data_IF_941807632282
#
_entry.id   IF_941807632282
#
_cell.length_a   1.000
_cell.length_b   1.000
_cell.length_c   1.000
_cell.angle_alpha   90.00
_cell.angle_beta   90.00
_cell.angle_gamma   90.00
#
_symmetry.space_group_name_H-M   'P 1'
#
loop_
_entity.id
_entity.type
_entity.pdbx_description
1 polymer ?
#
# COMPACT_ATOMS: atom_id res chain seq x y z
N UNK A 1 -11.37 -26.85 -13.51
CA UNK A 1 -12.08 -26.70 -12.19
C UNK A 1 -12.63 -25.48 -12.21
N UNK A 2 -14.03 -25.52 -10.96
CA UNK A 2 -14.47 -23.85 -11.36
C UNK A 2 -13.95 -23.14 -9.81
N UNK A 3 -14.28 -22.40 -9.96
CA UNK A 3 -13.27 -20.84 -8.93
C UNK A 3 -13.47 -20.99 -7.77
N UNK A 4 -14.92 -21.87 -6.68
CA UNK A 4 -15.14 -22.58 -5.65
C UNK A 4 -14.27 -23.45 -5.47
N UNK A 5 -13.62 -24.15 -5.75
CA UNK A 5 -12.80 -25.38 -5.42
C UNK A 5 -11.17 -24.96 -5.84
N UNK A 6 -11.04 -24.15 -6.85
CA UNK A 6 -9.93 -23.37 -6.74
C UNK A 6 -9.49 -22.19 -5.74
N UNK A 7 -10.23 -21.45 -5.22
CA UNK A 7 -10.52 -21.01 -4.31
C UNK A 7 -10.07 -21.78 -3.00
N UNK A 8 -10.64 -22.82 -2.68
CA UNK A 8 -10.70 -23.61 -1.70
C UNK A 8 -9.06 -24.47 -1.37
N UNK A 9 -8.47 -24.79 -2.90
CA UNK A 9 -7.04 -24.92 -3.54
C UNK A 9 -6.32 -23.84 -3.80
N UNK A 10 -6.42 -22.45 -3.14
CA UNK A 10 -5.72 -21.50 -3.78
C UNK A 10 -4.29 -21.87 -3.73
N UNK A 11 -3.56 -22.77 -2.30
CA UNK A 11 -1.99 -22.66 -2.13
C UNK A 11 -1.96 -24.02 -2.15
N UNK A 12 -2.35 -24.26 -3.26
CA UNK A 12 -1.96 -25.77 -3.59
C UNK A 12 -0.87 -25.57 -4.77
N UNK A 13 -1.21 -24.93 -5.50
CA UNK A 13 -0.25 -24.29 -7.03
C UNK A 13 0.51 -23.21 -6.33
N UNK A 14 0.07 -22.45 -5.30
CA UNK A 14 1.10 -21.78 -4.68
C UNK A 14 1.90 -20.54 -5.31
N UNK A 15 2.69 -19.75 -4.73
CA UNK A 15 3.38 -18.76 -5.25
C UNK A 15 4.69 -19.08 -5.27
N UNK A 16 5.38 -18.49 -6.18
CA UNK A 16 6.65 -19.04 -6.07
C UNK A 16 7.52 -18.30 -4.47
N UNK A 17 8.84 -18.72 -3.99
CA UNK A 17 9.33 -18.49 -3.04
C UNK A 17 10.16 -17.38 -3.53
N UNK A 18 10.19 -16.36 -2.92
CA UNK A 18 10.90 -14.90 -2.62
C UNK A 18 13.20 -16.01 -3.17
N UNK A 19 13.65 -15.63 -4.31
CA UNK A 19 14.73 -15.80 -4.33
C UNK A 19 16.01 -15.02 -3.48
N UNK A 20 16.76 -15.54 -3.59
CA UNK A 20 17.87 -14.86 -2.59
C UNK A 20 18.95 -14.08 -4.41
N UNK A 21 19.39 -12.77 -4.07
CA UNK A 21 19.66 -12.16 -4.95
C UNK A 21 20.40 -10.38 -4.71
N UNK A 22 21.18 -9.84 -5.23
CA UNK A 22 21.89 -8.64 -5.62
C UNK A 22 21.84 -7.91 -6.69
N UNK A 23 20.96 -6.84 -6.73
CA UNK A 23 20.79 -6.31 -8.26
C UNK A 23 21.33 -4.39 -7.71
N UNK A 24 22.48 -4.13 -8.67
CA UNK A 24 22.58 -2.74 -9.03
C UNK A 24 21.43 -1.71 -9.26
N UNK A 25 21.19 -2.18 -10.60
CA UNK A 25 20.13 -1.07 -11.00
C UNK A 25 18.91 -1.41 -11.39
N UNK A 26 17.70 -0.87 -11.31
CA UNK A 26 16.20 -1.32 -11.70
C UNK A 26 16.21 -2.29 -12.63
N UNK A 27 16.77 -2.44 -14.06
CA UNK A 27 16.72 -3.14 -14.70
C UNK A 27 17.41 -4.49 -14.45
N UNK A 28 18.28 -4.73 -14.13
CA UNK A 28 18.64 -6.23 -12.94
C UNK A 28 17.74 -6.87 -12.27
N UNK A 29 17.06 -5.64 -11.61
CA UNK A 29 16.43 -5.93 -9.90
C UNK A 29 14.96 -6.64 -11.05
N UNK A 30 14.23 -6.47 -12.15
CA UNK A 30 13.36 -6.31 -12.92
C UNK A 30 13.95 -7.71 -13.00
N UNK A 31 14.71 -8.34 -14.45
CA UNK A 31 15.02 -9.04 -14.87
C UNK A 31 15.20 -10.35 -14.11
N UNK A 32 15.85 -10.30 -12.86
CA UNK A 32 16.41 -11.72 -11.72
C UNK A 32 14.98 -11.49 -10.91
N UNK A 33 14.09 -10.75 -10.40
CA UNK A 33 13.60 -10.95 -9.58
C UNK A 33 12.14 -10.79 -10.04
N UNK A 34 11.34 -9.46 -10.25
CA UNK A 34 9.99 -9.38 -10.93
C UNK A 34 9.55 -10.31 -12.25
N UNK A 35 10.42 -10.14 -13.20
CA UNK A 35 9.85 -10.29 -14.56
C UNK A 35 9.22 -12.03 -14.70
N UNK A 36 9.89 -12.73 -13.26
CA UNK A 36 9.12 -14.71 -13.36
C UNK A 36 7.95 -14.15 -12.94
N UNK A 37 7.80 -13.27 -11.55
CA UNK A 37 6.49 -13.41 -11.31
C UNK A 37 5.26 -12.89 -12.08
N UNK A 38 5.23 -12.38 -13.33
CA UNK A 38 4.71 -11.57 -13.63
C UNK A 38 3.80 -12.49 -14.89
N UNK A 39 2.44 -12.33 -14.29
CA UNK A 39 1.60 -13.50 -15.57
C UNK A 39 1.90 -13.07 -17.05
N UNK A 40 1.17 -14.42 -17.57
CA UNK A 40 1.46 -14.23 -19.06
C UNK A 40 0.41 -13.67 -19.59
N UNK A 41 0.76 -13.44 -21.08
CA UNK A 41 -0.16 -12.18 -21.99
C UNK A 41 -1.09 -12.76 -21.99
N UNK A 42 -1.07 -13.63 -22.50
CA UNK A 42 -2.10 -14.51 -22.74
C UNK A 42 -3.54 -14.84 -21.74
N UNK A 43 -2.90 -14.79 -20.23
CA UNK A 43 -3.60 -14.83 -19.26
C UNK A 43 -4.32 -13.65 -19.23
N UNK A 44 -3.26 -12.34 -19.29
CA UNK A 44 -4.10 -11.46 -18.94
C UNK A 44 -5.07 -10.55 -20.13
N UNK A 45 -4.54 -11.59 -21.48
CA UNK A 45 -6.22 -11.08 -22.11
C UNK A 45 -7.33 -11.56 -21.60
N UNK A 46 -7.03 -12.82 -21.13
CA UNK A 46 -8.50 -13.86 -20.39
C UNK A 46 -9.40 -12.65 -19.24
N UNK A 47 -8.30 -12.42 -17.87
CA UNK A 47 -8.66 -11.73 -17.19
C UNK A 47 -9.24 -9.72 -17.28
N UNK A 48 -8.42 -9.50 -18.70
CA UNK A 48 -9.24 -8.37 -19.24
C UNK A 48 -10.75 -8.46 -19.71
N UNK A 49 -10.56 -9.65 -20.51
CA UNK A 49 -12.12 -9.70 -21.78
C UNK A 49 -13.29 -10.19 -20.08
N UNK A 50 -12.87 -11.30 -19.56
CA UNK A 50 -13.30 -11.60 -18.06
C UNK A 50 -14.38 -10.09 -17.37
N UNK A 51 -13.39 -9.31 -17.20
CA UNK A 51 -13.42 -8.21 -16.04
C UNK A 51 -14.22 -7.30 -16.76
N UNK A 52 -13.98 -6.71 -18.29
CA UNK A 52 -14.52 -6.01 -18.93
C UNK A 52 -15.53 -6.10 -19.20
N UNK A 53 -16.33 -7.39 -19.30
CA UNK A 53 -17.33 -8.12 -19.40
C UNK A 53 -18.18 -8.19 -17.89
N UNK A 54 -17.68 -8.17 -16.96
CA UNK A 54 -18.10 -7.92 -15.66
C UNK A 54 -18.70 -6.93 -14.96
N UNK A 55 -17.95 -5.79 -15.30
CA UNK A 55 -18.33 -4.49 -14.85
C UNK A 55 -19.15 -3.82 -15.57
N UNK A 56 -19.82 -4.42 -16.64
CA UNK A 56 -21.06 -4.19 -17.66
C UNK A 56 -21.72 -5.00 -17.35
N UNK A 57 -21.75 -6.10 -16.41
CA UNK A 57 -23.14 -7.22 -15.89
C UNK A 57 -24.52 -5.80 -15.15
N UNK A 58 -25.71 -6.09 -15.20
CA UNK A 58 -26.65 -5.23 -14.69
C UNK A 58 -25.99 -5.42 -12.60
N UNK A 59 -25.93 -6.45 -12.71
CA UNK A 59 -26.32 -7.34 -11.48
C UNK A 59 -24.87 -7.65 -10.82
N UNK A 60 -23.38 -6.89 -11.25
CA UNK A 60 -22.54 -6.71 -11.07
C UNK A 60 -22.37 -6.34 -9.46
N UNK A 61 -21.14 -6.71 -8.86
CA UNK A 61 -21.04 -6.53 -7.48
C UNK A 61 -19.65 -5.86 -7.27
N UNK A 62 -19.43 -4.64 -7.00
CA UNK A 62 -18.31 -4.19 -7.04
C UNK A 62 -17.41 -4.34 -5.71
N UNK A 63 -16.28 -4.92 -5.94
CA UNK A 63 -15.61 -5.10 -4.39
C UNK A 63 -14.48 -3.41 -4.07
N UNK A 64 -14.69 -2.92 -3.21
CA UNK A 64 -14.39 -1.75 -2.92
C UNK A 64 -13.19 -1.63 -1.61
N UNK A 65 -12.12 -0.92 -1.87
CA UNK A 65 -11.07 -0.64 -0.88
C UNK A 65 -11.22 0.37 -0.21
N UNK A 66 -11.97 0.70 0.80
CA UNK A 66 -12.13 1.55 2.00
C UNK A 66 -12.58 1.30 3.24
N UNK A 67 -12.76 1.96 4.41
CA UNK A 67 -13.01 1.65 5.60
C UNK A 67 -12.47 0.25 6.11
N UNK A 68 -11.44 -0.55 5.80
CA UNK A 68 -10.77 -1.59 5.52
C UNK A 68 -9.85 -1.90 6.81
N UNK A 69 -9.16 -0.73 7.34
CA UNK A 69 -8.56 -0.58 8.28
C UNK A 69 -8.65 0.26 9.32
N UNK A 70 -8.95 0.40 10.84
CA UNK A 70 -8.51 1.06 11.96
C UNK A 70 -8.10 0.71 12.89
N UNK A 71 -7.69 1.54 13.82
CA UNK A 71 -7.59 0.90 15.51
C UNK A 71 -8.32 -0.28 15.73
N UNK A 72 -8.08 -0.77 16.64
CA UNK A 72 -8.87 -2.37 17.24
C UNK A 72 -10.22 -1.41 18.48
N UNK A 73 -9.71 -0.34 18.55
CA UNK A 73 -10.60 0.55 19.22
C UNK A 73 -11.70 1.45 18.59
N UNK A 74 -11.75 1.26 17.28
CA UNK A 74 -12.57 1.98 16.07
C UNK A 74 -12.71 1.07 15.22
N UNK A 75 -13.51 -0.27 15.55
CA UNK A 75 -14.07 -0.98 15.05
C UNK A 75 -15.36 -0.80 14.41
N UNK A 76 -15.86 0.30 15.01
CA UNK A 76 -17.16 1.04 14.45
C UNK A 76 -16.83 1.79 12.74
N UNK A 77 -15.53 1.57 12.53
CA UNK A 77 -15.11 2.09 11.07
C UNK A 77 -14.76 1.31 9.93
N UNK A 78 -14.69 -0.31 10.47
CA UNK A 78 -14.38 -1.14 9.34
C UNK A 78 -15.26 -1.28 9.39
N UNK A 79 -15.77 -1.60 7.54
CA UNK A 79 -16.76 -2.41 7.04
C UNK A 79 -16.32 -3.51 6.41
N UNK A 80 -15.75 -4.50 6.45
CA UNK A 80 -15.32 -5.48 5.49
C UNK A 80 -16.38 -6.42 5.46
N UNK A 81 -16.44 -7.01 4.57
CA UNK A 81 -17.42 -7.78 3.96
C UNK A 81 -18.86 -7.13 4.20
N UNK A 82 -19.13 -6.11 4.29
CA UNK A 82 -20.62 -5.30 4.46
C UNK A 82 -20.69 -5.05 3.14
N UNK A 83 -22.38 -5.28 2.85
CA UNK A 83 -22.81 -5.47 1.50
C UNK A 83 -23.70 -3.96 1.22
N UNK A 84 -23.92 -3.25 0.31
CA UNK A 84 -24.46 -1.86 -0.09
C UNK A 84 -25.08 -1.82 -1.19
N UNK A 85 -26.52 -1.38 -1.23
CA UNK A 85 -27.46 -1.70 -2.53
C UNK A 85 -28.14 -0.60 -3.13
N UNK A 86 -27.84 0.27 -3.50
CA UNK A 86 -28.74 1.35 -4.26
C UNK A 86 -29.94 1.32 -4.92
N UNK A 87 -30.83 2.27 -4.77
CA UNK A 87 -32.35 2.36 -5.63
C UNK A 87 -32.56 1.51 -6.61
N UNK A 88 -31.99 2.08 -7.99
CA UNK A 88 -31.18 1.45 -8.98
C UNK A 88 -30.46 0.13 -8.92
N UNK A 89 -30.57 -1.17 -8.08
CA UNK A 89 -30.01 -2.15 -8.01
C UNK A 89 -28.42 -1.98 -8.09
N UNK A 90 -27.69 -1.15 -7.91
CA UNK A 90 -26.39 -1.13 -8.09
C UNK A 90 -25.27 -1.15 -6.81
N UNK A 91 -24.84 -2.19 -6.71
CA UNK A 91 -24.41 -3.11 -5.51
C UNK A 91 -23.03 -3.46 -5.47
N UNK A 92 -22.72 -2.55 -4.13
CA UNK A 92 -21.20 -3.06 -3.83
C UNK A 92 -20.75 -3.69 -2.35
N UNK A 93 -19.79 -4.09 -2.57
CA UNK A 93 -19.28 -4.58 -0.90
C UNK A 93 -17.97 -4.11 -0.65
N UNK A 94 -17.72 -3.56 0.89
CA UNK A 94 -15.90 -3.07 0.78
C UNK A 94 -15.13 -4.57 1.25
N UNK A 95 -14.27 -4.62 0.91
CA UNK A 95 -12.87 -5.54 0.96
C UNK A 95 -11.53 -5.13 1.97
N UNK A 96 -10.98 -6.38 2.21
CA UNK A 96 -10.00 -6.27 3.10
C UNK A 96 -8.29 -5.66 2.20
N UNK A 97 -7.50 -5.63 2.98
CA UNK A 97 -6.26 -5.12 1.36
C UNK A 97 -5.89 -6.47 0.83
N UNK A 98 -6.36 -7.21 1.13
CA UNK A 98 -5.70 -8.57 0.54
C UNK A 98 -6.57 -9.35 -0.60
N UNK A 99 -7.78 -8.58 -0.54
CA UNK A 99 -8.46 -9.34 -2.21
C UNK A 99 -8.15 -9.62 -2.96
N UNK A 100 -7.16 -7.97 -3.54
CA UNK A 100 -5.96 -8.40 -4.65
C UNK A 100 -5.24 -9.17 -5.23
N UNK A 101 -5.28 -10.03 -3.88
CA UNK A 101 -3.88 -11.47 -3.59
C UNK A 101 -4.73 -12.34 -4.28
N UNK A 102 -6.28 -12.56 -4.07
CA UNK A 102 -6.49 -13.86 -5.10
C UNK A 102 -6.37 -13.45 -6.67
N UNK A 103 -6.65 -12.18 -7.33
CA UNK A 103 -6.93 -11.74 -8.72
C UNK A 103 -5.36 -12.19 -8.81
N UNK A 104 -4.49 -11.58 -8.61
CA UNK A 104 -2.98 -11.62 -9.04
C UNK A 104 -2.14 -13.10 -8.59
N UNK A 105 -2.36 -13.85 -7.76
CA UNK A 105 -2.41 -15.26 -7.38
C UNK A 105 -2.98 -16.27 -8.83
N UNK A 106 -4.17 -16.21 -8.98
CA UNK A 106 -4.70 -16.72 -10.20
C UNK A 106 -4.16 -15.93 -11.10
N UNK A 107 -3.68 -15.51 -11.46
CA UNK A 107 -3.09 -15.02 -13.06
C UNK A 107 -1.99 -15.49 -13.04
N UNK A 108 -1.19 -15.75 -11.96
CA UNK A 108 0.53 -15.90 -12.40
C UNK A 108 0.45 -17.55 -11.78
N UNK A 109 -0.63 -18.82 -11.72
CA UNK A 109 -1.33 -19.86 -11.62
C UNK A 109 -2.21 -19.82 -12.79
N UNK A 110 -1.66 -18.88 -14.06
CA UNK A 110 -2.09 -19.30 -15.32
C UNK A 110 -3.98 -19.43 -15.16
N UNK A 111 -4.21 -19.03 -14.25
CA UNK A 111 -5.66 -19.63 -13.73
C UNK A 111 -6.86 -18.63 -14.32
N UNK A 112 -7.76 -18.82 -15.19
CA UNK A 112 -8.79 -17.41 -15.02
C UNK A 112 -10.28 -18.61 -15.05
N UNK A 113 -11.00 -18.03 -14.79
CA UNK A 113 -12.27 -18.51 -14.32
C UNK A 113 -13.29 -18.04 -15.60
N UNK A 114 -14.10 -19.01 -15.55
CA UNK A 114 -15.12 -19.27 -16.80
C UNK A 114 -16.04 -17.82 -16.33
N UNK A 115 -16.85 -17.29 -17.28
CA UNK A 115 -17.46 -16.17 -17.02
C UNK A 115 -18.52 -16.45 -16.14
N UNK A 116 -18.96 -17.37 -16.46
CA UNK A 116 -20.89 -17.97 -15.90
C UNK A 116 -20.28 -18.37 -14.69
N UNK A 117 -19.17 -18.82 -14.03
CA UNK A 117 -18.74 -19.45 -12.57
C UNK A 117 -18.41 -18.78 -12.07
N UNK A 118 -17.69 -17.16 -12.95
CA UNK A 118 -16.92 -16.09 -11.74
C UNK A 118 -18.10 -15.19 -12.12
N UNK A 119 -19.06 -15.04 -12.54
CA UNK A 119 -20.62 -13.94 -12.31
C UNK A 119 -21.45 -14.59 -11.38
N UNK A 120 -21.67 -16.06 -11.21
CA UNK A 120 -22.39 -16.42 -10.11
C UNK A 120 -21.56 -16.25 -8.65
N UNK A 121 -20.24 -16.85 -8.74
CA UNK A 121 -18.95 -16.68 -7.48
C UNK A 121 -19.69 -15.44 -7.06
N UNK A 122 -19.20 -14.46 -7.60
CA UNK A 122 -19.56 -12.77 -7.46
C UNK A 122 -20.80 -13.04 -6.55
N UNK A 123 -21.93 -12.96 -7.59
CA UNK A 123 -23.48 -12.23 -7.11
C UNK A 123 -24.16 -13.00 -6.44
N UNK A 124 -23.53 -14.66 -5.89
CA UNK A 124 -24.44 -15.23 -4.73
C UNK A 124 -22.78 -15.04 -4.03
N UNK A 125 -22.70 -14.07 -3.40
CA UNK A 125 -21.61 -13.72 -2.46
C UNK A 125 -20.54 -14.89 -2.03
N UNK A 126 -20.18 -15.74 -2.81
CA UNK A 126 -19.16 -17.04 -2.39
C UNK A 126 -18.04 -16.35 -2.34
N UNK A 127 -17.37 -15.45 -3.35
CA UNK A 127 -16.09 -14.92 -3.83
C UNK A 127 -15.38 -14.29 -2.30
N UNK A 128 -14.48 -14.73 -1.46
CA UNK A 128 -13.75 -14.10 -0.32
C UNK A 128 -14.15 -12.33 -0.59
N UNK A 129 -14.08 -11.85 0.27
CA UNK A 129 -13.89 -10.66 0.44
C UNK A 129 -12.05 -10.20 1.30
N UNK A 130 -11.57 -10.80 1.40
CA UNK A 130 -10.59 -10.71 1.94
C UNK A 130 -9.86 -12.13 3.00
N UNK A 131 -9.26 -12.31 3.73
CA UNK A 131 -8.56 -13.09 4.63
C UNK A 131 -8.84 -12.53 6.38
N UNK A 132 -9.45 -10.97 6.42
CA UNK A 132 -9.11 -10.47 8.03
C UNK A 132 -10.85 -10.41 8.70
N UNK A 133 -10.72 -10.43 9.59
CA UNK A 133 -11.87 -9.99 10.00
C UNK A 133 -11.90 -9.59 11.67
N UNK A 134 -13.17 -8.88 12.50
CA UNK A 134 -13.09 -8.74 13.97
C UNK A 134 -14.41 -9.36 13.79
N UNK A 135 -14.38 -9.70 15.46
CA UNK A 135 -15.62 -10.52 16.08
C UNK A 135 -17.50 -9.26 16.15
N UNK A 136 -16.94 -8.25 15.75
CA UNK A 136 -17.73 -7.12 15.72
C UNK A 136 -18.12 -7.11 14.28
N UNK A 137 -17.36 -7.18 13.52
CA UNK A 137 -18.12 -6.76 12.59
C UNK A 137 -18.70 -8.41 11.29
N UNK A 138 -18.29 -9.60 12.19
CA UNK A 138 -19.13 -10.68 11.94
C UNK A 138 -20.80 -10.57 11.51
N UNK A 139 -21.34 -9.67 12.67
CA UNK A 139 -22.92 -9.48 12.21
C UNK A 139 -23.53 -8.87 11.37
N UNK A 140 -22.81 -8.00 11.03
CA UNK A 140 -23.30 -7.21 9.54
C UNK A 140 -22.55 -7.95 8.15
N UNK A 141 -21.59 -8.40 8.12
CA UNK A 141 -21.42 -9.40 6.74
C UNK A 141 -22.34 -10.37 6.02
N UNK A 142 -22.28 -9.40 4.52
CA UNK A 142 -22.97 -10.23 3.76
C UNK A 142 -21.94 -11.12 2.75
N UNK A 143 -20.77 -11.08 3.04
CA UNK A 143 -19.56 -11.85 2.15
C UNK A 143 -18.55 -12.87 2.85
N UNK A 144 -18.05 -14.13 3.19
CA UNK A 144 -17.21 -14.42 3.86
C UNK A 144 -16.16 -14.19 4.03
N UNK A 145 -15.30 -14.46 4.70
CA UNK A 145 -13.81 -14.70 4.62
C UNK A 145 -13.09 -15.65 3.95
N UNK A 146 -12.13 -15.86 3.38
CA UNK A 146 -11.42 -16.51 2.18
C UNK A 146 -9.77 -16.78 3.00
N UNK A 147 -9.12 -17.88 2.81
CA UNK A 147 -7.92 -18.19 3.17
C UNK A 147 -6.96 -17.38 2.59
N UNK A 148 -6.26 -17.30 3.75
CA UNK A 148 -5.00 -15.88 3.24
C UNK A 148 -3.86 -16.58 2.14
N UNK A 149 -3.94 -16.23 1.17
CA UNK A 149 -3.19 -15.92 -0.60
C UNK A 149 -1.73 -15.74 0.05
N UNK A 150 -0.62 -17.12 0.07
CA UNK A 150 0.87 -17.30 0.43
C UNK A 150 1.66 -16.13 -0.09
N UNK A 151 1.42 -15.15 -0.80
CA UNK A 151 1.97 -14.16 -1.26
C UNK A 151 3.41 -13.88 -0.02
N UNK A 152 2.22 -13.23 0.87
CA UNK A 152 3.39 -12.95 2.17
C UNK A 152 4.22 -13.43 2.53
N UNK A 153 3.83 -15.08 3.17
CA UNK A 153 4.59 -16.21 3.61
C UNK A 153 5.70 -16.42 2.84
N UNK A 154 5.91 -16.11 1.68
CA UNK A 154 6.84 -16.85 0.33
C UNK A 154 7.32 -15.24 0.10
N UNK A 155 7.58 -14.54 1.40
CA UNK A 155 8.46 -13.26 1.53
C UNK A 155 8.05 -12.00 0.56
N UNK A 156 7.03 -11.93 -0.60
CA UNK A 156 6.83 -10.95 -1.34
C UNK A 156 6.13 -10.05 -0.89
N UNK A 157 5.44 -9.00 -1.29
CA UNK A 157 4.63 -8.07 -1.28
C UNK A 157 3.71 -7.70 -2.73
N UNK A 158 2.35 -7.37 -2.45
CA UNK A 158 1.95 -7.32 -3.70
C UNK A 158 2.12 -5.68 -3.97
N UNK A 159 2.71 -5.09 -5.05
CA UNK A 159 2.36 -3.50 -5.16
C UNK A 159 1.60 -3.75 -6.17
N UNK A 160 1.40 -2.16 -6.98
CA UNK A 160 0.52 -1.67 -7.62
C UNK A 160 1.08 -0.71 -8.50
N UNK A 161 0.88 -0.17 -9.86
CA UNK A 161 1.08 0.79 -10.74
C UNK A 161 0.72 1.63 -10.35
N UNK A 162 -0.71 1.48 -10.54
CA UNK A 162 -1.81 3.04 -9.94
C UNK A 162 -2.11 2.37 -8.57
N UNK A 163 -1.78 3.02 -7.85
CA UNK A 163 -2.93 3.26 -6.43
C UNK A 163 -4.72 3.12 -6.56
N UNK A 164 -4.93 2.31 -6.10
CA UNK A 164 -6.64 2.00 -5.63
C UNK A 164 -7.53 3.30 -5.09
N UNK A 165 -6.62 4.11 -4.52
CA UNK A 165 -7.04 5.37 -4.07
C UNK A 165 -6.66 6.67 -4.20
N UNK A 166 -6.14 6.59 -5.18
CA UNK A 166 -5.40 8.07 -5.75
C UNK A 166 -5.19 8.00 -7.04
N UNK A 167 -4.77 9.34 -7.65
CA UNK A 167 -4.09 9.61 -9.52
C UNK A 167 -5.72 8.95 -10.07
N UNK A 168 -7.10 9.50 -9.85
CA UNK A 168 -7.58 9.49 -10.94
C UNK A 168 -7.66 10.73 -11.52
N UNK A 169 -8.57 10.96 -12.64
CA UNK A 169 -8.94 11.99 -13.08
C UNK A 169 -10.23 12.73 -12.42
N UNK A 170 -10.77 12.62 -11.77
CA UNK A 170 -11.54 12.87 -10.53
C UNK A 170 -11.04 13.14 -8.94
N UNK A 171 -11.43 13.98 -8.04
CA UNK A 171 -11.26 14.35 -6.79
C UNK A 171 -11.58 12.77 -6.01
N UNK A 172 -11.06 12.04 -6.08
CA UNK A 172 -10.82 10.86 -5.20
C UNK A 172 -11.27 11.12 -3.66
N UNK A 173 -10.54 12.27 -2.64
CA UNK A 173 -10.85 12.25 -1.59
C UNK A 173 -12.33 12.33 -1.02
N UNK A 174 -12.98 13.57 -2.07
CA UNK A 174 -13.73 13.82 -1.92
C UNK A 174 -14.89 13.31 -2.19
N UNK A 175 -14.79 12.68 -3.56
CA UNK A 175 -16.17 11.37 -4.72
C UNK A 175 -16.01 10.62 -3.68
N UNK A 176 -15.19 9.70 -3.14
CA UNK A 176 -15.46 8.49 -2.23
C UNK A 176 -16.11 8.71 -1.01
N UNK A 177 -15.82 9.76 -0.70
CA UNK A 177 -17.04 10.31 0.50
C UNK A 177 -18.06 10.02 0.43
N UNK A 178 -19.18 10.26 -0.62
CA UNK A 178 -19.83 10.24 -1.03
C UNK A 178 -20.48 9.13 -2.00
N UNK A 179 -19.30 8.58 -2.60
CA UNK A 179 -19.52 7.15 -3.29
C UNK A 179 -20.01 6.00 -2.14
N UNK A 180 -18.60 5.96 -1.22
CA UNK A 180 -19.11 5.03 -0.36
C UNK A 180 -18.98 5.37 1.17
N UNK A 181 -20.06 6.05 1.30
CA UNK A 181 -20.42 6.83 2.58
C UNK A 181 -20.54 5.35 3.99
N UNK A 182 -19.52 5.68 4.70
CA UNK A 182 -19.24 5.25 6.20
C UNK A 182 -20.52 4.45 7.12
N UNK A 183 -21.92 4.99 7.13
CA UNK A 183 -22.74 4.83 7.74
C UNK A 183 -22.64 4.49 9.11
N UNK A 184 -23.72 4.12 9.65
CA UNK A 184 -24.09 3.47 11.17
C UNK A 184 -24.00 1.73 10.68
N UNK A 185 -23.10 0.47 11.38
CA UNK A 185 -23.45 -0.35 11.29
C UNK A 185 -24.86 -1.18 11.49
N UNK A 186 -25.63 -0.21 12.08
CA UNK A 186 -27.13 -1.03 12.17
C UNK A 186 -27.68 -0.49 10.78
N UNK A 187 -27.61 0.29 10.07
CA UNK A 187 -27.48 -0.34 8.61
C UNK A 187 -27.61 -1.41 7.48
N UNK A 188 -26.79 -1.62 8.04
CA UNK A 188 -26.41 -3.27 7.87
C UNK A 188 -27.51 -4.67 8.37
N UNK A 189 -28.93 -3.97 7.97
CA UNK A 189 -29.63 -5.28 8.67
C UNK A 189 -30.43 -6.54 7.62
N UNK A 190 -30.34 -7.75 8.15
CA UNK A 190 -31.74 -8.71 7.44
C UNK A 190 -32.79 -7.63 6.86
N UNK A 191 -33.35 -8.00 5.86
CA UNK A 191 -34.34 -7.10 5.30
C UNK A 191 -35.11 -8.58 5.21
N UNK A 192 -36.74 -8.78 5.20
CA UNK A 192 -37.73 -9.27 4.59
C UNK A 192 -37.08 -10.06 3.06
N UNK A 193 -36.91 -11.66 3.24
CA UNK A 193 -36.35 -12.37 1.90
C UNK A 193 -35.03 -12.39 1.72
N UNK A 194 -34.25 -11.67 2.68
CA UNK A 194 -32.76 -11.40 2.48
C UNK A 194 -32.72 -12.73 3.56
N UNK A 195 -31.14 -13.68 3.20
CA UNK A 195 -30.64 -14.54 4.11
C UNK A 195 -29.29 -13.61 4.66
N UNK A 196 -29.28 -12.81 4.21
CA UNK A 196 -27.72 -11.94 4.64
C UNK A 196 -28.35 -9.88 4.73
N UNK A 197 -27.24 -10.01 5.96
CA UNK A 197 -27.47 -8.23 6.08
C UNK A 197 -26.87 -7.07 4.95
N UNK A 198 -27.80 -6.19 4.66
CA UNK A 198 -27.16 -5.12 4.08
C UNK A 198 -27.60 -3.81 3.96
N UNK A 199 -27.34 -2.98 3.29
CA UNK A 199 -27.33 -1.23 3.33
C UNK A 199 -28.24 -1.11 2.35
N UNK A 200 -29.33 -0.22 2.52
CA UNK A 200 -29.89 -0.12 1.43
C UNK A 200 -29.57 1.74 0.97
N UNK A 201 -29.40 2.03 0.15
CA UNK A 201 -29.42 3.45 -0.27
C UNK A 201 -30.63 3.94 -1.07
N UNK A 202 -31.19 4.97 -0.56
CA UNK A 202 -32.64 5.23 -1.10
C UNK A 202 -32.44 6.29 -2.67
N UNK A 203 -31.24 6.99 -2.68
CA UNK A 203 -30.54 7.58 -3.86
C UNK A 203 -30.64 6.47 -4.94
N UNK A 204 -30.67 6.70 -6.36
CA UNK A 204 -30.19 6.25 -7.37
C UNK A 204 -28.23 6.68 -7.87
N UNK A 205 -27.70 5.83 -8.08
CA UNK A 205 -26.70 6.10 -8.77
C UNK A 205 -26.59 6.60 -9.91
N UNK A 206 -25.58 7.90 -10.27
CA UNK A 206 -25.78 8.20 -11.89
C UNK A 206 -24.92 7.32 -12.76
N UNK A 207 -24.54 7.67 -13.78
CA UNK A 207 -23.59 7.44 -14.89
C UNK A 207 -22.25 7.44 -14.37
N UNK A 208 -21.99 8.45 -13.92
CA UNK A 208 -20.64 9.46 -13.84
C UNK A 208 -20.34 8.65 -12.64
N UNK A 209 -20.69 8.45 -11.51
CA UNK A 209 -20.32 8.09 -10.10
C UNK A 209 -20.55 5.79 -10.38
N UNK A 210 -21.18 5.69 -11.26
CA UNK A 210 -20.83 3.80 -11.56
C UNK A 210 -19.51 4.52 -12.24
N UNK A 211 -19.42 5.09 -13.44
CA UNK A 211 -18.17 4.97 -13.96
C UNK A 211 -16.71 4.88 -12.85
N UNK A 212 -17.07 5.60 -11.78
CA UNK A 212 -15.65 5.78 -10.83
C UNK A 212 -15.95 4.39 -9.57
N UNK A 213 -16.92 3.89 -9.56
CA UNK A 213 -16.97 2.93 -8.88
C UNK A 213 -16.32 1.19 -9.86
N UNK A 214 -16.84 1.55 -11.01
CA UNK A 214 -16.23 0.56 -11.98
C UNK A 214 -14.80 0.60 -12.15
N UNK A 215 -14.38 1.82 -11.99
CA UNK A 215 -12.89 2.09 -12.09
C UNK A 215 -12.49 1.46 -10.65
N UNK A 216 -12.35 2.07 -9.78
CA UNK A 216 -11.93 1.46 -8.68
C UNK A 216 -11.76 0.42 -8.61
N UNK A 217 -12.84 -0.81 -8.64
CA UNK A 217 -13.28 -1.78 -8.66
C UNK A 217 -11.77 -2.75 -9.72
N UNK A 218 -11.85 -2.41 -11.53
CA UNK A 218 -10.94 -2.86 -11.87
C UNK A 218 -9.57 -2.57 -11.08
N UNK A 219 -9.08 -1.26 -10.94
CA UNK A 219 -7.86 -0.91 -10.12
C UNK A 219 -7.62 -2.04 -8.68
N UNK A 220 -8.41 -2.24 -8.31
CA UNK A 220 -8.32 -3.18 -7.52
C UNK A 220 -8.04 -4.72 -7.42
N UNK A 221 -8.85 -5.47 -8.51
CA UNK A 221 -8.87 -6.59 -9.12
C UNK A 221 -8.12 -7.21 -10.43
N UNK A 222 -7.72 -5.94 -11.32
CA UNK A 222 -7.17 -6.19 -12.82
C UNK A 222 -5.84 -7.01 -12.49
N UNK A 223 -4.91 -7.81 -12.93
CA UNK A 223 -4.06 -8.41 -12.34
C UNK A 223 -3.16 -7.56 -13.39
N UNK A 224 -2.92 -6.91 -14.44
CA UNK A 224 -2.44 -6.21 -15.30
C UNK A 224 -1.78 -4.73 -13.98
N UNK A 225 -2.82 -4.25 -13.08
CA UNK A 225 -2.34 -3.54 -12.16
C UNK A 225 -1.08 -3.51 -10.85
N UNK A 226 -0.75 -4.87 -11.12
CA UNK A 226 -0.13 -5.56 -9.82
C UNK A 226 1.09 -6.30 -10.84
N UNK A 227 2.36 -6.39 -9.17
CA UNK A 227 3.61 -7.08 -9.94
C UNK A 227 4.61 -7.45 -8.16
N UNK A 228 4.93 -8.17 -8.02
CA UNK A 228 5.59 -8.99 -6.79
C UNK A 228 6.96 -8.11 -6.71
N UNK A 229 6.88 -7.41 -5.33
CA UNK A 229 8.18 -6.97 -4.95
C UNK A 229 8.88 -7.84 -3.60
N UNK A 230 9.49 -7.86 -2.98
CA UNK A 230 10.31 -8.11 -1.86
C UNK A 230 9.47 -7.42 -0.71
N UNK A 231 8.96 -8.13 0.57
CA UNK A 231 8.71 -7.73 1.60
C UNK A 231 9.81 -6.61 2.18
N UNK A 232 9.51 -5.58 2.78
CA UNK A 232 10.34 -4.89 3.44
C UNK A 232 11.65 -5.47 4.53
N UNK A 233 11.14 -6.39 5.07
CA UNK A 233 11.81 -7.21 5.88
C UNK A 233 12.72 -8.34 5.26
N UNK A 234 12.11 -8.34 3.98
CA UNK A 234 13.15 -9.19 3.45
C UNK A 234 14.01 -8.37 2.36
N UNK A 235 14.18 -7.00 2.04
CA UNK A 235 15.25 -6.58 1.02
C UNK A 235 15.73 -5.48 1.99
N UNK A 236 16.73 -5.07 1.25
CA UNK A 236 17.59 -3.83 1.32
C UNK A 236 18.39 -2.89 0.51
N UNK A 237 17.75 -1.50 -0.16
CA UNK A 237 18.15 -1.06 -0.87
C UNK A 237 18.75 0.65 -0.37
N UNK A 238 19.00 1.35 -1.63
CA UNK A 238 19.43 2.75 -1.44
C UNK A 238 18.82 3.80 -1.31
N UNK A 239 17.99 3.49 -2.12
CA UNK A 239 16.73 4.44 -2.37
C UNK A 239 15.88 4.81 -1.95
N UNK A 240 15.35 3.86 -1.43
CA UNK A 240 13.80 3.79 -0.58
C UNK A 240 13.83 3.51 0.80
N UNK A 241 13.21 4.60 1.50
CA UNK A 241 12.94 4.78 2.48
C UNK A 241 12.20 3.77 3.72
N UNK A 242 11.94 2.89 2.65
CA UNK A 242 10.43 2.20 2.69
C UNK A 242 10.72 0.92 2.53
N UNK A 243 9.79 0.68 0.93
CA UNK A 243 9.71 -0.47 0.74
C UNK A 243 10.26 -0.13 -1.09
N UNK A 244 10.79 -0.65 -1.50
CA UNK A 244 11.01 -0.96 -3.16
C UNK A 244 9.87 -0.54 -3.89
N UNK A 245 8.69 -1.53 -3.48
CA UNK A 245 7.32 -1.29 -4.23
C UNK A 245 6.73 0.38 -4.16
N UNK A 246 7.20 1.23 -3.86
CA UNK A 246 6.64 2.36 -3.61
C UNK A 246 7.86 3.85 -3.87
N UNK A 247 8.81 2.74 -4.80
CA UNK A 247 9.66 3.65 -5.61
C UNK A 247 9.45 4.16 -7.19
N UNK A 248 9.46 5.67 -7.12
CA UNK A 248 8.79 5.96 -8.31
C UNK A 248 9.36 5.97 -9.41
N UNK A 249 10.35 5.37 -9.22
CA UNK A 249 11.48 5.09 -10.72
C UNK A 249 11.27 3.48 -11.33
N UNK A 250 11.04 2.92 -9.95
CA UNK A 250 10.48 1.53 -10.15
C UNK A 250 9.16 1.35 -10.88
N UNK A 251 8.43 1.89 -9.87
CA UNK A 251 6.57 2.38 -11.02
C UNK A 251 6.43 2.82 -12.32
N UNK A 252 7.80 3.68 -12.40
CA UNK A 252 7.50 4.15 -13.76
C UNK A 252 8.36 3.58 -14.91
N UNK A 253 9.17 2.64 -14.94
CA UNK A 253 9.65 1.33 -15.14
C UNK A 253 8.78 0.60 -15.53
N UNK A 254 7.95 0.25 -14.64
CA UNK A 254 7.07 -0.89 -14.49
C UNK A 254 6.00 -0.89 -15.31
N UNK A 255 5.27 1.24 -15.48
CA UNK A 255 4.42 1.29 -16.33
C UNK A 255 4.63 1.24 -17.81
N UNK A 256 6.26 1.58 -18.22
CA UNK A 256 6.50 1.46 -19.55
C UNK A 256 6.55 -0.04 -20.26
N UNK A 257 7.29 -0.75 -19.01
CA UNK A 257 7.33 -2.27 -19.08
C UNK A 257 6.06 -3.03 -19.77
N UNK A 258 5.19 -2.38 -19.06
CA UNK A 258 3.45 -3.00 -18.78
C UNK A 258 2.90 -1.92 -20.93
N UNK A 259 3.14 -0.78 -20.61
CA UNK A 259 2.68 -0.24 -21.64
C UNK A 259 3.15 -0.92 -23.08
N UNK A 260 4.86 -1.14 -23.22
CA UNK A 260 5.41 -1.93 -24.11
C UNK A 260 4.70 -3.53 -24.65
N UNK A 261 4.80 -4.01 -23.20
CA UNK A 261 4.49 -5.86 -23.53
C UNK A 261 2.80 -6.12 -24.17
N UNK A 262 2.03 -5.24 -23.07
CA UNK A 262 0.59 -5.20 -23.29
C UNK A 262 0.02 -3.97 -23.63
N UNK A 263 0.57 -3.03 -24.57
CA UNK A 263 0.14 -2.63 -25.47
C UNK A 263 -1.51 -2.17 -25.70
N UNK A 264 -2.22 -2.84 -26.32
CA UNK A 264 -3.76 -2.48 -26.18
C UNK A 264 -4.78 -2.84 -25.07
N UNK A 265 -3.63 -3.65 -24.73
CA UNK A 265 -5.03 -4.17 -22.77
C UNK A 265 -4.34 -3.12 -21.79
N UNK A 266 -3.36 -2.23 -21.99
CA UNK A 266 -3.37 -1.34 -20.77
C UNK A 266 -3.66 -0.02 -21.60
N UNK A 267 -3.32 0.24 -22.60
CA UNK A 267 -4.47 1.42 -23.10
C UNK A 267 -6.06 1.46 -22.78
N UNK A 268 -6.67 0.29 -22.95
CA UNK A 268 -8.33 -0.11 -22.62
C UNK A 268 -7.74 -0.32 -21.37
N UNK A 269 -7.01 -0.51 -20.66
CA UNK A 269 -7.28 -0.68 -18.93
C UNK A 269 -7.35 0.67 -18.43
N UNK A 270 -5.95 1.52 -19.23
CA UNK A 270 -6.36 3.12 -18.31
C UNK A 270 -7.31 3.90 -18.73
N UNK A 271 -8.23 3.82 -19.83
CA UNK A 271 -9.27 4.69 -20.42
C UNK A 271 -10.05 3.84 -18.97
N UNK A 272 -10.64 3.19 -18.92
CA UNK A 272 -11.43 2.36 -18.28
C UNK A 272 -11.42 2.32 -16.61
N UNK A 273 -9.64 2.63 -15.72
CA UNK A 273 -9.85 3.14 -14.77
C UNK A 273 -9.78 4.52 -14.34
N UNK A 274 -10.10 5.80 -15.56
CA UNK A 274 -10.27 6.95 -15.40
C UNK A 274 -8.92 7.66 -14.53
N UNK A 275 -7.45 7.37 -15.12
CA UNK A 275 -6.40 7.66 -14.60
C UNK A 275 -6.23 8.92 -14.77
N UNK A 276 -5.46 9.91 -14.42
CA UNK A 276 -5.38 11.69 -14.50
C UNK A 276 -4.18 11.19 -15.95
N UNK A 277 -3.95 12.01 -16.59
CA UNK A 277 -3.24 12.36 -17.96
C UNK A 277 -2.19 12.98 -16.67
N UNK A 278 -2.22 14.13 -15.86
CA UNK A 278 -0.76 14.33 -15.31
C UNK A 278 0.27 13.64 -15.26
N UNK A 279 -0.16 12.01 -14.92
CA UNK A 279 0.40 10.93 -13.97
C UNK A 279 2.10 10.21 -15.28
N UNK A 280 1.92 10.77 -16.45
CA UNK A 280 2.72 10.57 -17.49
C UNK A 280 3.78 11.32 -17.32
N UNK A 281 3.98 12.45 -17.16
CA UNK A 281 5.15 13.53 -17.23
C UNK A 281 6.48 13.28 -16.92
N UNK A 282 6.90 12.00 -16.12
CA UNK A 282 8.46 12.02 -16.32
C UNK A 282 8.82 10.71 -17.00
N UNK A 283 8.79 11.07 -18.43
CA UNK A 283 9.90 10.15 -19.32
C UNK A 283 11.71 10.32 -19.22
N UNK A 284 12.04 10.15 -18.24
CA UNK A 284 13.64 9.73 -18.33
C UNK A 284 13.68 8.31 -19.28
N UNK A 285 14.77 8.83 -20.08
CA UNK A 285 15.42 7.51 -21.14
C UNK A 285 15.92 6.57 -20.78
N UNK A 286 16.53 6.63 -19.29
CA UNK A 286 17.51 5.94 -18.70
C UNK A 286 16.58 5.16 -17.21
N UNK A 287 15.76 4.58 -17.39
CA UNK A 287 14.93 4.25 -15.60
C UNK A 287 15.92 3.15 -15.81
N UNK A 288 15.83 2.19 -16.08
CA UNK A 288 16.81 0.60 -16.19
C UNK A 288 17.65 1.40 -15.77
N UNK A 289 18.31 2.11 -15.77
CA UNK A 289 19.99 2.34 -15.87
C UNK A 289 20.21 3.21 -13.82
N UNK A 290 18.81 3.52 -13.70
CA UNK A 290 18.98 4.04 -11.93
C UNK A 290 19.45 2.47 -11.35
N UNK A 291 20.47 3.09 -10.60
CA UNK A 291 21.36 2.30 -9.17
C UNK A 291 20.09 2.17 -8.19
N UNK A 292 19.71 1.04 -7.71
CA UNK A 292 18.81 0.95 -6.66
C UNK A 292 19.65 -0.05 -5.74
N UNK A 293 21.16 -0.52 -5.93
CA UNK A 293 21.89 -1.80 -4.68
C UNK A 293 20.88 -2.25 -4.07
N UNK A 294 19.67 -2.84 -4.79
CA UNK A 294 18.74 -3.83 -3.68
C UNK A 294 19.27 -5.17 -3.58
N UNK A 295 19.59 -5.86 -2.45
CA UNK A 295 19.82 -7.02 -1.89
C UNK A 295 18.16 -7.52 -1.18
N UNK A 296 17.89 -8.93 -1.72
CA UNK A 296 16.41 -9.61 -1.45
C UNK A 296 16.79 -10.84 -1.06
N UNK A 297 15.92 -11.85 -0.29
CA UNK A 297 15.83 -12.33 -0.09
C UNK A 297 15.32 -13.30 1.38
N UNK A 298 14.68 -14.66 2.14
CA UNK A 298 14.32 -14.61 2.92
C UNK A 298 15.37 -14.11 3.96
N UNK A 299 14.68 -13.87 5.36
CA UNK A 299 15.03 -13.28 6.41
C UNK A 299 17.00 -13.00 6.22
N UNK A 300 16.90 -11.95 5.01
CA UNK A 300 17.76 -10.95 4.97
C UNK A 300 18.24 -10.44 6.30
N UNK A 301 18.75 -10.59 7.24
CA UNK A 301 19.66 -10.04 8.00
C UNK A 301 18.94 -8.30 7.84
N UNK A 302 18.06 -7.90 8.48
CA UNK A 302 18.20 -6.30 8.85
C UNK A 302 19.29 -6.21 9.68
N UNK A 303 20.51 -6.43 9.07
CA UNK A 303 21.34 -5.23 9.86
C UNK A 303 20.95 -4.39 9.74
N UNK A 304 20.56 -3.67 10.99
CA UNK A 304 20.15 -2.31 10.64
C UNK A 304 21.11 -1.53 10.51
N UNK A 305 21.82 -1.56 9.64
CA UNK A 305 22.22 -0.41 8.48
C UNK A 305 21.12 0.24 8.34
N UNK A 306 20.66 1.39 9.69
CA UNK A 306 21.16 2.33 10.25
C UNK A 306 21.63 2.70 9.07
N UNK A 307 21.13 3.20 7.59
CA UNK A 307 21.78 4.09 6.61
C UNK A 307 22.10 5.19 7.94
N UNK A 308 23.60 5.29 7.68
CA UNK A 308 24.12 6.52 7.99
C UNK A 308 23.63 7.56 6.53
N UNK A 309 22.59 8.18 6.96
CA UNK A 309 21.84 8.59 5.98
C UNK A 309 23.00 9.92 6.03
N UNK A 310 23.91 9.72 4.78
CA UNK A 310 24.59 10.64 4.10
C UNK A 310 26.32 10.71 5.10
N UNK A 311 27.04 9.91 5.09
CA UNK A 311 28.73 10.04 5.50
C UNK A 311 29.24 11.11 4.45
N UNK A 312 28.18 11.98 3.53
CA UNK A 312 28.47 12.79 2.87
C UNK A 312 28.17 14.26 2.74
N UNK A 313 26.79 14.38 3.58
CA UNK A 313 26.40 15.59 3.93
C UNK A 313 27.16 16.10 5.08
N UNK A 314 27.93 16.76 5.70
CA UNK A 314 28.60 17.22 7.12
C UNK A 314 28.00 18.02 7.62
N UNK A 315 26.78 17.64 8.39
CA UNK A 315 25.79 18.54 9.46
C UNK A 315 26.44 18.41 10.68
N UNK A 316 26.51 19.55 11.00
CA UNK A 316 27.89 19.99 12.59
C UNK A 316 26.74 19.00 13.72
N UNK A 317 27.14 18.22 14.13
CA UNK A 317 26.12 17.75 15.65
C UNK A 317 26.38 18.82 16.48
N UNK A 318 26.55 19.62 16.78
CA UNK A 318 26.61 20.92 17.74
C UNK A 318 25.76 21.91 17.24
N UNK A 319 25.21 22.04 15.97
CA UNK A 319 24.32 22.79 16.03
C UNK A 319 22.73 22.02 15.97
N UNK A 320 22.77 20.48 15.61
CA UNK A 320 21.45 19.64 15.57
C UNK A 320 21.27 19.70 17.47
N UNK A 321 22.34 19.65 18.71
CA UNK A 321 22.21 19.56 19.89
C UNK A 321 22.09 20.79 20.10
N UNK A 322 22.93 22.01 19.66
CA UNK A 322 22.18 23.47 19.76
C UNK A 322 20.42 23.80 19.77
N UNK A 323 20.20 23.53 18.57
CA UNK A 323 18.91 23.74 18.14
C UNK A 323 17.77 22.89 18.83
N UNK A 324 18.39 21.33 19.31
CA UNK A 324 17.18 20.57 20.43
C UNK A 324 17.18 21.10 21.31
N UNK A 325 18.01 21.23 21.89
CA UNK A 325 18.42 21.73 23.64
C UNK A 325 18.49 23.01 24.30
N UNK A 326 18.59 24.13 23.37
CA UNK A 326 18.80 25.38 23.70
C UNK A 326 17.61 26.00 22.85
N UNK A 327 17.65 25.78 21.51
CA UNK A 327 16.43 26.53 20.93
C UNK A 327 15.09 25.77 21.52
N UNK A 328 15.04 24.65 21.41
CA UNK A 328 13.97 23.59 21.23
C UNK A 328 12.70 23.32 20.00
N UNK A 329 13.81 23.44 19.14
CA UNK A 329 13.44 22.92 17.94
C UNK A 329 12.85 21.69 18.00
N UNK A 330 11.21 21.59 17.14
CA UNK A 330 11.08 19.95 16.81
C UNK A 330 12.11 19.05 15.69
N UNK A 331 12.45 17.89 15.79
CA UNK A 331 12.93 17.12 15.03
C UNK A 331 12.70 17.26 13.72
N UNK A 332 11.52 17.49 12.90
CA UNK A 332 11.31 17.88 11.80
C UNK A 332 11.56 19.34 11.55
N UNK A 333 11.62 20.26 12.35
CA UNK A 333 12.08 22.23 11.99
C UNK A 333 14.06 21.61 11.79
N UNK A 334 14.50 20.83 12.53
CA UNK A 334 15.78 20.60 12.48
C UNK A 334 16.39 20.28 11.58
N UNK A 335 15.42 19.01 10.84
CA UNK A 335 15.55 18.42 9.80
C UNK A 335 15.25 19.55 8.39
N UNK A 336 14.41 20.17 8.25
CA UNK A 336 13.92 21.48 7.18
C UNK A 336 15.30 22.30 7.96
N UNK A 337 15.43 22.89 8.60
CA UNK A 337 16.45 24.02 9.02
C UNK A 337 17.71 23.73 8.42
N UNK A 338 18.60 22.72 9.63
CA UNK A 338 20.05 22.59 9.41
C UNK A 338 20.07 21.58 8.65
N UNK A 339 19.33 20.61 8.09
CA UNK A 339 20.02 19.44 7.51
C UNK A 339 19.31 19.24 6.12
N UNK A 340 18.55 20.21 5.39
CA UNK A 340 17.92 20.51 3.75
C UNK A 340 16.79 19.42 3.97
N UNK A 341 16.86 18.68 4.47
CA UNK A 341 15.47 17.71 4.84
C UNK A 341 13.78 18.27 4.16
N UNK A 342 13.27 17.86 3.59
CA UNK A 342 12.06 18.03 3.12
C UNK A 342 11.12 17.00 3.69
N UNK A 343 10.84 17.03 5.15
CA UNK A 343 10.15 15.96 6.28
C UNK A 343 8.41 16.47 6.09
N UNK A 344 7.89 15.34 5.80
CA UNK A 344 6.11 15.55 5.06
C UNK A 344 5.44 15.39 6.80
N UNK A 345 4.12 16.27 6.18
CA UNK A 345 3.99 16.73 7.82
C UNK A 345 3.08 15.23 8.46
N UNK A 346 3.15 14.51 9.59
CA UNK A 346 2.93 13.76 10.54
C UNK A 346 4.10 12.59 9.65
N UNK A 347 4.83 11.80 10.12
CA UNK A 347 6.15 10.73 9.95
C UNK A 347 7.23 11.32 9.42
N UNK A 348 7.72 13.21 9.51
CA UNK A 348 9.42 13.22 9.50
C UNK A 348 9.83 13.89 10.77
N UNK A 349 10.79 13.64 10.91
CA UNK A 349 12.02 13.91 12.21
C UNK A 349 12.80 12.75 12.97
N UNK A 350 12.83 11.99 11.56
CA UNK A 350 13.37 10.45 12.13
C UNK A 350 15.15 10.40 12.29
N UNK A 351 15.24 11.17 11.31
CA UNK A 351 17.01 11.15 11.04
C UNK A 351 17.31 12.11 12.38
N UNK A 352 16.66 13.27 12.55
CA UNK A 352 17.16 13.66 13.78
C UNK A 352 17.03 13.34 15.23
N UNK A 353 16.10 12.78 15.28
CA UNK A 353 15.18 11.46 16.22
C UNK A 353 16.73 10.44 16.47
N UNK A 354 16.93 9.78 15.65
CA UNK A 354 18.22 8.71 15.20
C UNK A 354 19.59 9.89 15.88
N UNK A 355 20.05 10.68 15.24
CA UNK A 355 20.72 11.30 15.76
C UNK A 355 20.73 11.77 17.32
N UNK A 356 20.17 12.52 17.58
CA UNK A 356 19.82 12.93 19.58
C UNK A 356 19.73 11.37 20.40
N UNK A 357 19.22 10.56 20.35
CA UNK A 357 18.77 9.24 20.69
C UNK A 357 20.56 8.63 20.94
N UNK A 358 20.99 7.79 19.38
CA UNK A 358 22.25 8.12 19.76
C UNK A 358 23.34 8.80 20.67
N UNK A 359 23.10 9.76 20.65
CA UNK A 359 23.96 11.01 21.20
C UNK A 359 23.53 10.93 23.12
N UNK A 360 22.30 10.56 23.14
CA UNK A 360 21.59 9.96 24.75
C UNK A 360 20.34 11.09 24.86
N UNK A 361 19.98 12.06 23.93
CA UNK A 361 19.42 13.22 24.08
C UNK A 361 17.70 12.29 23.68
N UNK A 362 16.90 12.59 24.45
CA UNK A 362 15.56 11.99 24.23
C UNK A 362 14.99 13.38 24.41
N UNK A 363 13.38 13.14 24.50
CA UNK A 363 12.10 13.73 24.02
C UNK A 363 12.37 14.97 25.29
N UNK A 364 12.56 14.20 26.65
CA UNK A 364 12.49 14.98 27.98
C UNK A 364 13.47 16.33 28.10
N UNK A 365 14.22 15.79 27.15
CA UNK A 365 15.44 16.77 27.51
C UNK A 365 15.75 18.52 25.89
N UNK A 366 14.21 18.35 25.61
CA UNK A 366 14.12 19.04 24.69
C UNK A 366 13.51 20.65 25.54
N UNK A 367 14.34 21.50 24.86
CA UNK A 367 14.71 22.81 25.37
C UNK A 367 15.40 23.01 27.26
N UNK A 368 15.92 21.91 27.49
CA UNK A 368 16.45 21.95 28.96
C UNK A 368 17.29 23.15 29.00
N UNK A 369 17.80 23.81 27.93
CA UNK A 369 19.30 24.57 28.29
C UNK A 369 18.42 25.83 27.89
N UNK A 370 17.20 26.02 28.06
CA UNK A 370 16.62 27.37 27.78
C UNK A 370 16.48 27.91 28.91
N UNK A 371 16.27 27.57 30.42
CA UNK A 371 16.56 27.97 31.37
C UNK A 371 17.78 27.58 32.41
N UNK A 372 18.47 26.95 31.88
CA UNK A 372 19.79 26.12 32.43
C UNK A 372 20.98 25.83 31.71
N UNK A 373 21.80 26.41 32.87
CA UNK A 373 23.21 26.34 31.95
C UNK A 373 23.73 24.93 31.48
N UNK A 374 24.81 24.58 30.31
CA UNK A 374 25.12 23.16 30.30
C UNK A 374 26.13 22.67 31.30
N UNK A 375 26.86 23.84 32.21
CA UNK A 375 27.17 23.26 33.33
C UNK A 375 26.28 22.80 34.28
N UNK A 376 25.16 23.38 34.61
CA UNK A 376 24.55 22.79 35.54
C UNK A 376 23.93 21.70 35.36
N UNK A 377 23.45 21.92 34.12
CA UNK A 377 22.91 20.13 33.70
C UNK A 377 23.67 19.25 33.17
N UNK A 378 24.97 19.16 33.03
CA UNK A 378 25.92 18.14 33.43
C UNK A 378 25.98 17.46 34.90
N UNK A 379 26.01 18.41 36.26
CA UNK A 379 25.66 18.15 37.05
C UNK A 379 24.72 17.12 37.71
N UNK A 380 23.71 16.73 37.06
CA UNK A 380 22.61 16.43 37.00
C UNK A 380 22.09 15.48 35.87
N UNK A 381 23.02 15.15 34.80
CA UNK A 381 23.01 14.19 34.03
C UNK A 381 23.67 13.22 34.10
N UNK A 382 23.41 11.85 33.70
CA UNK A 382 24.24 10.51 33.67
C UNK A 382 24.14 10.12 32.62
N UNK A 383 24.90 8.66 32.15
CA UNK A 383 25.00 8.13 30.93
C UNK A 383 26.08 8.64 29.90
N UNK A 384 25.20 8.32 28.70
CA UNK A 384 25.66 9.07 27.59
C UNK A 384 25.66 10.37 27.60
N UNK A 385 24.04 10.79 27.88
CA UNK A 385 23.49 11.81 27.80
C UNK A 385 24.48 12.96 28.54
N UNK A 386 25.28 12.54 29.81
CA UNK A 386 26.08 13.62 30.71
C UNK A 386 27.71 13.40 29.55
N UNK A 387 27.48 12.29 28.96
CA UNK A 387 29.50 12.39 28.14
C UNK A 387 29.03 13.70 27.13
N UNK A 388 27.93 13.32 26.14
CA UNK A 388 27.18 14.42 25.18
C UNK A 388 27.76 15.37 24.97
N UNK A 389 26.86 15.40 26.65
CA UNK A 389 27.31 17.57 27.19
C UNK A 389 28.46 18.00 27.26
N UNK A 390 29.38 17.15 28.09
CA UNK A 390 30.67 17.41 28.60
C UNK A 390 31.65 17.98 26.78
N UNK A 391 31.36 16.90 25.83
CA UNK A 391 31.94 16.91 24.82
C UNK A 391 31.27 18.74 24.26
N UNK A 392 30.24 18.73 24.32
CA UNK A 392 28.74 19.88 23.40
C UNK A 392 29.82 20.72 24.46
N UNK A 393 29.95 20.46 25.46
CA UNK A 393 30.79 22.03 26.51
C UNK A 393 31.65 22.51 25.94
N UNK A 394 32.74 21.85 25.49
CA UNK A 394 33.81 21.49 24.81
C UNK A 394 34.44 22.31 24.06
N UNK A 395 32.98 22.47 23.09
CA UNK A 395 33.20 23.12 21.10
C UNK A 395 32.06 24.18 21.71
N UNK A 396 31.59 24.77 22.37
CA UNK A 396 30.91 25.73 22.60
C UNK A 396 31.68 26.89 22.87
#
# INVERSE_FOLDING_TARGET
MNLIDYLKDINKSGCIQLPNGRDKTIKLFFTNCIKNTLPKKEILCQWDSLLNTYVNEPKAIYFIRRHHTDSNNNWNNIRRGFYTKYNNDFCYVFCDNYLAHYFYIMAINQYVPDYKDFYDVMTTRQFPYGFRNTKEEIPYQAFKIGKSVNINNNGWKLAHIFSVNDNYNFDYEEDSKILFPLGIQDEWKIYNGSNYPYRKIDNDIDSVDKSKMKAHFLRLVHPINYFLVPQRKNETDVVSNNNIGEYKELLQYMYLYMQEKYKNIFETYQKNILLDNSYNTIRSSNLGDIEIGIEYGLQIKTTSSVVMANANQVYNESDIIRAYLKDGLSFRKIESIIMCINSKNRRGGWVTKTILNNLGIENKHKGILKNKTVSAEILTATGKYKQTLVKYKNIL
#
